data_IF_411615950317
#
_entry.id   IF_411615950317
#
_cell.length_a   1.000
_cell.length_b   1.000
_cell.length_c   1.000
_cell.angle_alpha   90.00
_cell.angle_beta   90.00
_cell.angle_gamma   90.00
#
_symmetry.space_group_name_H-M   'P 1'
#
loop_
_entity.id
_entity.type
_entity.pdbx_description
1 polymer ?
#
# COMPACT_ATOMS: atom_id res chain seq x y z
N UNK A 1 -10.98 22.51 -19.30
CA UNK A 1 -9.91 21.70 -18.08
C UNK A 1 -10.85 21.44 -17.40
N UNK A 2 -11.78 21.80 -16.23
CA UNK A 2 -11.90 21.61 -15.38
C UNK A 2 -13.63 20.37 -15.70
N UNK A 3 -14.00 20.37 -16.61
CA UNK A 3 -15.19 19.08 -17.40
C UNK A 3 -14.51 18.10 -17.78
N UNK A 4 -13.02 17.92 -18.15
CA UNK A 4 -12.36 16.81 -18.67
C UNK A 4 -11.92 16.26 -16.74
N UNK A 5 -11.75 16.67 -16.12
CA UNK A 5 -11.17 16.50 -14.69
C UNK A 5 -12.60 15.80 -13.89
N UNK A 6 -13.79 16.51 -13.63
CA UNK A 6 -14.91 16.00 -13.45
C UNK A 6 -15.58 14.61 -14.40
N UNK A 7 -14.99 14.06 -15.19
CA UNK A 7 -15.49 13.43 -16.25
C UNK A 7 -15.63 11.92 -15.32
N UNK A 8 -16.74 10.91 -15.06
CA UNK A 8 -16.72 10.10 -14.01
C UNK A 8 -16.70 8.71 -15.66
N UNK A 9 -17.49 8.85 -16.42
CA UNK A 9 -16.95 7.32 -16.98
C UNK A 9 -16.31 7.87 -18.17
N UNK A 10 -15.60 7.12 -18.46
CA UNK A 10 -14.72 6.81 -20.02
C UNK A 10 -15.36 7.61 -20.63
N UNK A 11 -15.84 6.93 -21.88
CA UNK A 11 -16.88 7.68 -22.80
C UNK A 11 -17.27 9.29 -22.58
N UNK A 12 -17.29 9.46 -21.13
CA UNK A 12 -17.79 10.96 -21.42
C UNK A 12 -16.21 11.92 -21.79
N UNK A 13 -14.88 11.20 -20.61
CA UNK A 13 -14.06 12.20 -21.21
C UNK A 13 -13.38 11.98 -22.04
N UNK A 14 -13.55 11.24 -23.08
CA UNK A 14 -13.08 11.17 -24.63
C UNK A 14 -14.31 12.08 -25.24
N UNK A 15 -15.11 12.03 -24.87
CA UNK A 15 -16.25 13.18 -25.64
C UNK A 15 -15.58 14.69 -25.01
N UNK A 16 -15.34 14.86 -24.05
CA UNK A 16 -14.45 16.59 -23.31
C UNK A 16 -13.23 16.67 -24.27
N UNK A 17 -12.13 15.58 -24.00
CA UNK A 17 -11.12 15.75 -25.03
C UNK A 17 -11.34 15.90 -26.16
N UNK A 18 -12.53 15.44 -27.02
CA UNK A 18 -12.34 15.43 -28.16
C UNK A 18 -12.98 16.98 -28.62
N UNK A 19 -14.11 17.51 -27.77
CA UNK A 19 -14.59 18.87 -27.52
C UNK A 19 -13.41 20.05 -27.42
N UNK A 20 -12.27 19.09 -26.36
CA UNK A 20 -11.43 20.73 -25.94
C UNK A 20 -10.30 20.69 -27.21
N UNK A 21 -9.91 19.46 -27.53
CA UNK A 21 -9.22 19.65 -28.76
C UNK A 21 -9.50 20.66 -30.18
N UNK A 22 -10.71 20.47 -30.47
CA UNK A 22 -11.55 21.58 -31.45
C UNK A 22 -11.16 23.10 -30.68
N UNK A 23 -11.35 23.45 -29.63
CA UNK A 23 -11.44 24.89 -28.55
C UNK A 23 -9.85 25.10 -28.77
N UNK A 24 -9.21 24.28 -27.91
CA UNK A 24 -7.41 25.02 -27.82
C UNK A 24 -6.78 23.88 -28.04
N UNK A 25 -5.83 22.89 -28.84
CA UNK A 25 -5.27 22.08 -29.45
C UNK A 25 -3.92 22.02 -28.67
N UNK A 26 -3.44 23.08 -28.20
CA UNK A 26 -2.16 23.38 -27.13
C UNK A 26 -2.64 22.82 -25.77
N UNK A 27 -3.89 23.47 -25.16
CA UNK A 27 -4.36 22.59 -23.69
C UNK A 27 -4.57 21.02 -24.15
N UNK A 28 -4.85 20.79 -24.82
CA UNK A 28 -5.26 19.55 -25.33
C UNK A 28 -4.01 17.96 -25.38
N UNK A 29 -2.74 18.72 -25.83
CA UNK A 29 -2.03 18.14 -25.90
C UNK A 29 -0.68 18.32 -24.48
N UNK A 30 -1.16 19.13 -23.90
CA UNK A 30 -0.71 19.49 -21.84
C UNK A 30 -1.42 18.54 -21.13
N UNK A 31 -2.36 18.13 -21.43
CA UNK A 31 -3.43 17.29 -20.80
C UNK A 31 -2.89 15.99 -21.07
N UNK A 32 -3.09 15.36 -22.56
CA UNK A 32 -2.43 14.31 -22.81
C UNK A 32 -1.00 13.54 -22.41
N UNK A 33 0.01 14.60 -21.83
CA UNK A 33 0.95 14.27 -21.66
C UNK A 33 1.28 13.75 -20.33
N UNK A 34 0.10 13.82 -19.08
CA UNK A 34 -0.27 13.47 -18.10
C UNK A 34 -0.79 12.48 -18.26
N UNK A 35 -0.77 11.39 -18.03
CA UNK A 35 -1.46 9.96 -17.76
C UNK A 35 -2.80 10.27 -17.37
N UNK A 36 -3.83 9.53 -17.76
CA UNK A 36 -5.07 10.10 -17.18
C UNK A 36 -5.57 9.74 -15.78
N UNK A 37 -4.87 8.27 -15.63
CA UNK A 37 -4.88 7.70 -14.32
C UNK A 37 -4.76 8.48 -12.64
N UNK A 38 -3.78 10.22 -12.95
CA UNK A 38 -3.85 10.46 -12.20
C UNK A 38 -4.00 12.10 -12.37
N UNK A 39 -5.31 12.22 -12.67
CA UNK A 39 -6.06 13.49 -13.05
C UNK A 39 -7.32 13.43 -13.04
N UNK A 40 -8.17 12.42 -13.11
CA UNK A 40 -8.98 12.20 -13.79
C UNK A 40 -9.86 10.92 -13.33
N UNK A 41 -10.78 11.51 -12.81
CA UNK A 41 -12.16 10.28 -12.28
C UNK A 41 -12.64 9.16 -12.53
N UNK A 42 -12.96 9.22 -14.06
CA UNK A 42 -13.01 8.32 -14.91
C UNK A 42 -12.13 7.07 -15.29
N UNK A 43 -10.68 7.47 -14.80
CA UNK A 43 -9.63 6.91 -14.88
C UNK A 43 -9.03 6.05 -13.68
N UNK A 44 -9.49 6.50 -12.36
CA UNK A 44 -9.57 6.25 -11.08
C UNK A 44 -9.83 4.69 -10.94
N UNK A 45 -9.15 4.09 -10.56
CA UNK A 45 -9.71 2.37 -9.70
C UNK A 45 -10.52 2.32 -8.96
N UNK A 46 -11.30 1.88 -9.00
CA UNK A 46 -12.37 1.51 -8.02
C UNK A 46 -12.19 0.73 -6.64
N UNK A 47 -10.77 0.10 -6.78
CA UNK A 47 -10.57 -0.50 -5.59
C UNK A 47 -9.44 0.65 -4.64
N UNK A 48 -9.89 0.98 -4.07
CA UNK A 48 -8.96 1.65 -2.43
C UNK A 48 -7.90 1.35 -2.35
N UNK A 49 -6.76 1.55 -3.17
CA UNK A 49 -5.75 1.55 -2.67
C UNK A 49 -5.42 1.90 -1.27
N UNK A 50 -5.98 1.19 -0.09
CA UNK A 50 -5.47 1.87 0.84
C UNK A 50 -4.01 1.85 1.10
N UNK A 51 -3.42 3.22 1.80
CA UNK A 51 -2.21 2.94 1.70
C UNK A 51 -1.54 1.89 2.46
N UNK A 52 -1.82 1.51 3.22
CA UNK A 52 -1.02 0.03 3.81
C UNK A 52 -1.44 -0.98 3.17
N UNK A 53 -1.82 -1.23 2.08
CA UNK A 53 -2.08 -2.63 1.19
C UNK A 53 -0.75 -2.11 0.06
N UNK A 54 -0.39 -0.36 -0.33
CA UNK A 54 0.67 -0.12 -1.11
C UNK A 54 2.19 -0.51 -0.07
N UNK A 55 1.85 -0.11 0.84
CA UNK A 55 3.28 -0.47 1.54
C UNK A 55 3.19 -1.82 1.75
N UNK A 56 2.21 -2.84 1.90
CA UNK A 56 2.69 -4.61 2.04
C UNK A 56 2.91 -4.90 0.41
N UNK A 57 2.34 -3.94 -0.66
CA UNK A 57 2.89 -4.43 -1.76
C UNK A 57 4.20 -4.09 -2.21
N UNK A 58 4.60 -2.68 -1.79
CA UNK A 58 5.82 -2.11 -2.12
C UNK A 58 7.15 -2.78 -1.38
N UNK A 59 6.59 -3.45 0.03
CA UNK A 59 7.67 -4.10 0.32
C UNK A 59 7.76 -5.71 0.36
N UNK A 60 7.18 -6.35 -0.48
CA UNK A 60 7.22 -7.32 -1.23
C UNK A 60 8.00 -7.29 -2.52
N UNK A 61 7.77 -6.23 -3.22
CA UNK A 61 9.21 -6.12 -4.14
C UNK A 61 10.54 -6.20 -3.84
N UNK A 62 10.44 -5.63 -2.85
CA UNK A 62 12.30 -5.43 -2.34
C UNK A 62 13.12 -6.32 -1.40
N UNK A 63 12.20 -8.11 -1.75
CA UNK A 63 12.53 -9.48 -1.70
C UNK A 63 13.87 -10.05 -2.02
N UNK A 64 14.34 -9.78 -3.04
CA UNK A 64 15.20 -10.99 -4.04
C UNK A 64 16.70 -10.18 -3.45
N UNK A 65 16.99 -9.37 -2.37
CA UNK A 65 18.38 -8.86 -2.40
C UNK A 65 18.61 -9.65 -0.47
N UNK A 66 17.58 -10.19 0.14
CA UNK A 66 17.14 -10.60 1.18
C UNK A 66 17.35 -12.34 1.04
N UNK A 67 18.45 -13.06 1.76
CA UNK A 67 18.58 -14.12 2.05
C UNK A 67 18.39 -14.52 3.99
N UNK A 68 17.33 -15.03 4.47
CA UNK A 68 16.85 -15.88 5.24
C UNK A 68 17.32 -16.78 5.33
N UNK A 69 18.11 -16.65 6.96
CA UNK A 69 18.50 -18.15 7.99
C UNK A 69 18.06 -18.02 8.90
N UNK A 70 17.32 -19.55 9.02
CA UNK A 70 16.70 -20.04 10.35
C UNK A 70 17.84 -19.71 11.70
N UNK A 71 17.41 -19.73 12.64
CA UNK A 71 18.47 -19.99 13.88
C UNK A 71 18.27 -20.69 14.94
N UNK A 72 17.10 -21.98 14.47
CA UNK A 72 17.32 -22.70 15.36
C UNK A 72 16.05 -23.13 16.92
N UNK A 73 15.47 -22.36 16.54
CA UNK A 73 14.17 -21.88 17.54
C UNK A 73 12.91 -23.08 16.70
N UNK A 74 12.60 -23.68 17.87
CA UNK A 74 11.42 -24.68 18.03
C UNK A 74 10.05 -24.56 17.16
N UNK A 75 10.05 -23.09 17.11
CA UNK A 75 8.57 -22.28 15.85
C UNK A 75 8.82 -22.10 14.79
N UNK A 76 10.03 -22.46 14.69
CA UNK A 76 10.54 -21.20 12.80
C UNK A 76 10.31 -20.39 12.76
N UNK A 77 10.21 -19.21 13.86
CA UNK A 77 9.98 -18.05 14.56
C UNK A 77 11.16 -16.98 14.14
N UNK A 78 12.35 -16.96 14.80
CA UNK A 78 13.50 -16.48 14.58
C UNK A 78 14.93 -16.52 13.12
N UNK A 79 14.88 -15.47 12.54
CA UNK A 79 15.77 -15.64 11.32
C UNK A 79 16.44 -14.60 11.30
N UNK A 80 17.96 -14.83 11.30
CA UNK A 80 18.63 -13.94 10.53
C UNK A 80 18.56 -13.58 8.77
N UNK A 81 18.31 -12.53 8.69
CA UNK A 81 18.03 -12.25 7.14
C UNK A 81 19.18 -10.86 6.96
N UNK A 82 20.16 -11.55 5.56
CA UNK A 82 21.22 -11.02 5.55
C UNK A 82 21.14 -10.97 4.71
N UNK A 83 22.03 -9.34 3.58
CA UNK A 83 22.20 -8.84 2.52
C UNK A 83 24.03 -8.94 2.19
N UNK A 84 24.49 -8.32 0.94
CA UNK A 84 25.84 -8.29 1.03
C UNK A 84 26.55 -7.46 2.09
N UNK A 85 25.80 -6.20 2.96
CA UNK A 85 25.96 -5.33 3.65
C UNK A 85 25.96 -5.29 4.94
N UNK A 86 24.81 -5.88 5.17
CA UNK A 86 23.63 -5.82 6.52
C UNK A 86 23.12 -6.94 6.19
N UNK A 87 22.61 -7.09 8.33
CA UNK A 87 21.78 -8.11 8.61
C UNK A 87 20.52 -7.79 9.62
N UNK A 88 19.37 -8.08 9.57
CA UNK A 88 18.48 -8.12 10.65
C UNK A 88 17.97 -9.29 11.22
N UNK A 89 17.83 -9.11 11.99
CA UNK A 89 16.94 -9.84 12.60
C UNK A 89 15.67 -9.78 13.06
N UNK A 90 14.80 -11.25 12.60
CA UNK A 90 13.51 -11.43 11.84
C UNK A 90 12.47 -12.02 13.76
N UNK A 91 12.04 -11.96 14.11
CA UNK A 91 11.29 -12.28 15.26
C UNK A 91 9.58 -12.51 14.68
N UNK A 92 9.42 -13.69 14.33
CA UNK A 92 7.60 -13.75 13.50
C UNK A 92 6.56 -14.04 14.62
N UNK A 93 7.12 -14.50 15.67
CA UNK A 93 5.78 -14.76 17.00
C UNK A 93 5.89 -13.37 17.44
N UNK A 94 6.92 -12.32 17.80
CA UNK A 94 6.55 -11.18 18.04
C UNK A 94 6.45 -10.34 16.88
N UNK A 95 6.56 -10.66 16.38
CA UNK A 95 6.15 -9.73 14.89
C UNK A 95 7.07 -8.39 14.97
N UNK A 96 8.55 -8.54 14.93
CA UNK A 96 9.58 -7.40 15.48
C UNK A 96 10.11 -7.89 14.27
N UNK A 97 10.89 -6.74 13.93
CA UNK A 97 12.27 -6.55 13.00
C UNK A 97 13.49 -5.69 13.68
N UNK A 98 14.63 -5.91 13.74
CA UNK A 98 15.50 -5.04 13.98
C UNK A 98 16.04 -3.41 12.96
N UNK A 99 15.09 -3.78 11.50
CA UNK A 99 14.86 -2.41 11.04
C UNK A 99 13.85 -1.60 11.95
N UNK A 100 13.35 -2.16 12.60
CA UNK A 100 12.03 -1.49 13.17
C UNK A 100 10.88 -0.99 12.38
N UNK A 101 11.19 -1.33 11.23
CA UNK A 101 9.57 -0.55 10.67
C UNK A 101 8.53 -1.29 10.97
N UNK A 102 8.50 -2.84 10.83
CA UNK A 102 7.15 -3.92 11.46
C UNK A 102 6.99 -3.03 12.95
N UNK A 103 7.77 -2.80 13.54
CA UNK A 103 7.72 -2.49 15.10
C UNK A 103 7.22 -1.34 15.29
N UNK A 104 7.14 0.06 14.35
CA UNK A 104 6.41 1.03 14.35
C UNK A 104 5.08 1.32 13.35
N UNK A 105 4.76 0.55 12.20
CA UNK A 105 3.96 0.38 11.63
C UNK A 105 2.79 -0.55 11.86
N UNK A 106 3.09 -1.65 12.28
CA UNK A 106 2.42 -2.96 12.15
C UNK A 106 2.43 -3.60 11.07
N UNK A 107 3.37 -3.41 10.29
CA UNK A 107 3.14 -3.84 8.38
C UNK A 107 4.45 -4.76 8.27
N UNK A 108 4.29 -5.77 7.91
CA UNK A 108 5.74 -7.00 7.90
C UNK A 108 6.91 -6.12 6.75
N UNK A 109 7.89 -5.89 7.39
CA UNK A 109 8.79 -5.27 6.33
C UNK A 109 9.57 -6.14 5.58
N UNK A 110 10.10 -5.45 4.58
CA UNK A 110 10.75 -6.60 3.56
C UNK A 110 11.62 -7.93 4.44
N UNK A 111 12.42 -7.85 4.96
CA UNK A 111 13.23 -8.82 5.89
C UNK A 111 11.67 -9.94 6.37
N UNK A 112 10.91 -9.19 7.13
CA UNK A 112 10.16 -9.83 8.03
C UNK A 112 9.25 -11.24 6.39
N UNK A 113 8.90 -10.35 5.72
CA UNK A 113 8.13 -11.11 4.66
C UNK A 113 8.73 -12.23 3.82
N UNK A 114 9.89 -12.22 3.62
CA UNK A 114 11.13 -13.05 3.15
C UNK A 114 10.96 -14.16 4.44
N UNK A 115 11.14 -13.96 5.14
CA UNK A 115 10.95 -15.04 6.38
C UNK A 115 9.27 -15.36 6.45
N UNK A 116 8.63 -14.71 6.04
CA UNK A 116 7.36 -15.67 6.30
C UNK A 116 7.06 -16.43 4.90
N UNK A 117 7.69 -15.93 3.83
CA UNK A 117 7.25 -16.75 2.83
C UNK A 117 8.27 -17.95 3.00
N UNK A 118 8.96 -18.03 3.46
CA UNK A 118 9.94 -19.23 3.79
C UNK A 118 9.26 -20.24 4.28
N UNK A 119 8.70 -19.57 5.73
CA UNK A 119 7.85 -20.33 5.96
C UNK A 119 6.56 -21.00 5.26
N UNK A 120 5.97 -20.97 4.21
CA UNK A 120 5.14 -20.73 3.17
C UNK A 120 3.70 -20.26 3.65
N UNK A 121 3.99 -19.21 4.40
CA UNK A 121 2.83 -17.97 5.14
C UNK A 121 2.68 -16.66 4.44
N UNK A 122 1.52 -16.26 4.46
CA UNK A 122 1.23 -15.32 3.70
C UNK A 122 1.52 -14.27 5.06
N UNK A 123 2.15 -12.94 4.26
CA UNK A 123 2.20 -11.74 5.09
C UNK A 123 0.93 -11.00 5.35
N UNK A 124 0.00 -10.95 4.94
CA UNK A 124 -1.29 -10.34 5.38
C UNK A 124 -1.99 -10.90 6.74
N UNK A 125 -1.36 -12.24 7.09
CA UNK A 125 -1.87 -12.79 8.17
C UNK A 125 -1.03 -12.01 9.53
N UNK A 126 -0.04 -11.45 9.00
CA UNK A 126 1.10 -10.50 10.09
C UNK A 126 0.92 -9.56 10.35
N UNK A 127 0.03 -8.73 9.28
CA UNK A 127 -0.67 -7.20 9.64
C UNK A 127 -1.18 -7.17 11.07
N UNK A 128 -1.12 -6.16 11.81
CA UNK A 128 -1.20 -5.65 12.90
C UNK A 128 -3.11 -5.97 12.56
N UNK A 129 -3.93 -6.58 13.66
CA UNK A 129 -5.40 -6.13 13.84
C UNK A 129 -5.91 -4.83 13.27
N UNK A 130 -4.98 -3.71 14.42
CA UNK A 130 -5.62 -2.32 13.77
C UNK A 130 -6.21 -2.12 12.65
N UNK A 131 -5.10 -2.43 11.35
CA UNK A 131 -6.00 -2.45 10.12
C UNK A 131 -6.99 -3.11 9.49
N UNK A 132 -7.33 -4.21 10.20
CA UNK A 132 -8.61 -4.52 10.15
C UNK A 132 -9.95 -3.87 9.66
N UNK A 133 -10.92 -4.27 8.60
CA UNK A 133 -12.25 -3.66 8.70
C UNK A 133 -12.94 -3.77 9.69
N UNK A 134 -12.85 -5.00 10.40
CA UNK A 134 -13.49 -5.59 11.27
C UNK A 134 -13.03 -4.51 12.76
N UNK A 135 -11.98 -3.86 13.29
CA UNK A 135 -11.59 -3.10 14.09
C UNK A 135 -11.92 -1.39 13.59
N UNK A 136 -11.60 -1.35 12.22
CA UNK A 136 -12.34 -0.13 12.36
C UNK A 136 -13.50 -0.11 12.18
N UNK A 137 -14.19 -0.77 11.71
CA UNK A 137 -15.90 -1.03 12.15
C UNK A 137 -16.13 -0.95 13.43
N UNK A 138 -15.38 -1.50 14.66
CA UNK A 138 -15.36 -1.70 15.93
C UNK A 138 -14.90 -0.06 16.52
N UNK A 139 -14.16 0.41 16.08
CA UNK A 139 -13.90 1.23 16.41
C UNK A 139 -14.98 2.85 16.20
N UNK A 140 -15.04 2.46 15.32
CA UNK A 140 -16.51 3.49 14.71
C UNK A 140 -17.78 3.41 15.16
N UNK A 141 -17.99 1.89 15.89
CA UNK A 141 -19.77 1.42 15.76
C UNK A 141 -20.43 2.57 16.78
N UNK A 142 -19.55 3.37 17.65
CA UNK A 142 -20.03 3.99 18.84
C UNK A 142 -20.57 5.19 18.33
N UNK A 143 -21.06 6.20 18.83
CA UNK A 143 -21.72 7.83 18.23
C UNK A 143 -20.45 8.55 18.59
N UNK A 144 -19.56 9.23 17.70
CA UNK A 144 -18.09 10.33 18.32
C UNK A 144 -19.37 11.62 18.35
N UNK A 145 -19.72 12.22 19.18
CA UNK A 145 -20.27 13.44 19.90
C UNK A 145 -19.11 14.46 19.03
N UNK A 146 -19.49 15.26 18.47
CA UNK A 146 -18.83 16.65 18.55
C UNK A 146 -18.46 17.21 19.25
N UNK A 147 -17.27 17.61 19.49
CA UNK A 147 -16.33 18.30 20.94
C UNK A 147 -17.03 20.14 20.28
N UNK A 148 -17.62 20.80 21.37
CA UNK A 148 -17.11 22.29 21.25
C UNK A 148 -15.64 22.34 20.80
N UNK A 149 -15.79 23.21 19.73
CA UNK A 149 -14.78 23.83 18.92
C UNK A 149 -14.26 24.81 20.26
N UNK A 150 -12.54 25.49 19.64
CA UNK A 150 -11.83 26.38 21.21
C UNK A 150 -12.57 27.58 20.89
#
# INVERSE_FOLDING_TARGET
MWSAVRATPVAGWERVMLRMKSLNEVSWKEMNDIPAQHWNKSHFRTYSKCDLQLVLEKNKKIIESWTPVWHGDDELAIYGVTNRNETYVVNLKQETCTCRKWDLIGIPCCHAITCIWQNKKQPEEYVSEYYRKTTFHKTYSHIIFPANGP
#
